data_IF_259859988181
#
_entry.id   IF_259859988181
#
_cell.length_a   1.000
_cell.length_b   1.000
_cell.length_c   1.000
_cell.angle_alpha   90.00
_cell.angle_beta   90.00
_cell.angle_gamma   90.00
#
_symmetry.space_group_name_H-M   'P 1'
#
loop_
_entity.id
_entity.type
_entity.pdbx_description
1 polymer ?
#
# COMPACT_ATOMS: atom_id res chain seq x y z
N UNK A 1 -17.13 6.19 -1.33
CA UNK A 1 -15.97 5.16 -1.50
C UNK A 1 -15.07 4.35 -1.12
N UNK A 2 -15.52 3.32 -0.79
CA UNK A 2 -15.07 1.87 0.03
C UNK A 2 -13.09 2.13 0.63
N UNK A 3 -12.45 2.73 0.18
CA UNK A 3 -11.00 2.86 0.90
C UNK A 3 -10.83 4.31 0.50
N UNK A 4 -11.31 5.31 0.49
CA UNK A 4 -11.13 6.76 0.28
C UNK A 4 -9.80 7.33 0.99
N UNK A 5 -9.83 6.94 2.36
CA UNK A 5 -8.63 7.49 3.13
C UNK A 5 -7.31 6.64 2.44
N UNK A 6 -7.45 5.57 1.95
CA UNK A 6 -6.04 5.06 1.40
C UNK A 6 -5.65 5.84 0.42
N UNK A 7 -6.85 5.67 -0.51
CA UNK A 7 -6.15 6.65 -1.86
C UNK A 7 -5.94 8.14 -1.90
N UNK A 8 -6.73 8.61 -0.44
CA UNK A 8 -6.22 10.07 -0.47
C UNK A 8 -4.93 9.99 -0.31
N UNK A 9 -4.35 9.31 0.83
CA UNK A 9 -2.80 9.61 0.77
C UNK A 9 -2.11 8.67 -0.15
N UNK A 10 -2.25 7.89 -0.92
CA UNK A 10 -1.64 7.67 -2.40
C UNK A 10 -2.12 8.58 -3.10
N UNK A 11 -2.63 9.26 -3.39
CA UNK A 11 -2.64 10.27 -4.31
C UNK A 11 -2.08 11.27 -4.14
N UNK A 12 -2.37 12.33 -2.80
CA UNK A 12 -1.17 13.26 -1.84
C UNK A 12 0.01 12.76 -2.18
N UNK A 13 0.72 11.12 -1.93
CA UNK A 13 2.13 10.80 -2.34
C UNK A 13 2.46 11.17 -3.40
N UNK A 14 1.87 11.20 -4.79
CA UNK A 14 1.77 10.58 -5.77
C UNK A 14 1.97 11.95 -6.61
N UNK A 15 1.37 13.52 -6.07
CA UNK A 15 1.64 14.64 -6.56
C UNK A 15 2.88 15.51 -6.02
N UNK A 16 3.04 15.05 -4.45
CA UNK A 16 4.16 15.61 -3.74
C UNK A 16 5.76 14.99 -4.08
N UNK A 17 5.76 13.49 -4.63
CA UNK A 17 6.73 12.73 -4.32
C UNK A 17 7.34 12.00 -6.20
N UNK A 18 8.55 12.98 -6.56
CA UNK A 18 8.42 12.36 -8.17
C UNK A 18 9.21 11.00 -8.07
N UNK A 19 7.90 10.18 -9.48
CA UNK A 19 8.74 9.11 -9.51
C UNK A 19 7.99 8.02 -8.39
N UNK A 20 6.90 8.56 -7.72
CA UNK A 20 6.18 7.83 -6.86
C UNK A 20 5.17 7.09 -7.87
N UNK A 21 4.57 5.59 -7.71
CA UNK A 21 3.30 5.01 -8.16
C UNK A 21 2.77 4.10 -7.67
N UNK A 22 1.74 3.62 -8.09
CA UNK A 22 1.46 2.58 -7.27
C UNK A 22 0.09 1.85 -8.32
N UNK A 23 0.17 0.39 -8.69
CA UNK A 23 -0.46 -0.42 -9.39
C UNK A 23 -1.67 -0.66 -8.30
N UNK A 24 -3.12 -0.82 -8.78
CA UNK A 24 -4.24 -1.06 -8.05
C UNK A 24 -5.30 -2.36 -8.54
N UNK A 25 -4.71 -3.59 -8.06
CA UNK A 25 -5.11 -4.41 -8.47
C UNK A 25 -6.41 -4.82 -7.97
N UNK A 26 -6.93 -3.70 -6.91
CA UNK A 26 -7.92 -3.89 -5.94
C UNK A 26 -9.39 -4.78 -6.44
N UNK A 27 -10.18 -5.38 -6.27
CA UNK A 27 -11.17 -6.43 -6.47
C UNK A 27 -12.71 -5.28 -6.34
N UNK A 28 -12.35 -4.69 -5.53
CA UNK A 28 -13.64 -3.53 -5.05
C UNK A 28 -14.11 -2.95 -6.17
N UNK A 29 -13.84 -2.64 -6.94
CA UNK A 29 -14.19 -1.35 -8.04
C UNK A 29 -14.62 -2.65 -9.17
N UNK A 30 -14.32 -4.27 -9.38
CA UNK A 30 -15.02 -5.18 -10.07
C UNK A 30 -16.18 -5.06 -10.42
N UNK A 31 -16.36 -5.08 -11.46
CA UNK A 31 -18.18 -5.53 -12.13
C UNK A 31 -18.12 -6.82 -13.66
N UNK A 32 -18.45 -7.95 -13.30
CA UNK A 32 -18.97 -8.31 -12.10
C UNK A 32 -17.86 -8.44 -11.05
N UNK A 33 -18.85 -9.16 -9.79
CA UNK A 33 -17.53 -9.74 -9.00
C UNK A 33 -17.80 -10.89 -9.18
N UNK A 34 -16.34 -11.29 -8.99
CA UNK A 34 -15.56 -12.65 -8.74
C UNK A 34 -15.03 -13.48 -7.39
N UNK A 35 -15.17 -15.05 -7.28
CA UNK A 35 -14.48 -15.21 -6.28
C UNK A 35 -13.14 -14.82 -6.04
N UNK A 36 -12.08 -14.56 -7.36
CA UNK A 36 -10.94 -13.56 -6.76
C UNK A 36 -10.98 -12.30 -6.37
N UNK A 37 -12.01 -11.25 -7.28
CA UNK A 37 -11.99 -10.28 -6.34
C UNK A 37 -12.53 -9.68 -5.23
N UNK A 38 -13.56 -10.67 -4.76
CA UNK A 38 -14.26 -11.05 -3.37
C UNK A 38 -12.71 -11.18 -2.42
N UNK A 39 -12.20 -12.15 -2.30
CA UNK A 39 -11.06 -12.93 -1.70
C UNK A 39 -9.87 -11.44 -1.57
N UNK A 40 -9.85 -10.59 -2.60
CA UNK A 40 -8.89 -9.49 -2.79
C UNK A 40 -9.49 -8.45 -2.93
N UNK A 41 -10.34 -7.73 -2.06
CA UNK A 41 -10.90 -6.68 -2.49
C UNK A 41 -10.11 -5.15 -2.09
N UNK A 42 -8.99 -5.06 -1.40
CA UNK A 42 -7.66 -4.67 -2.02
C UNK A 42 -6.28 -4.98 -1.81
N UNK A 43 -5.59 -4.43 -3.19
CA UNK A 43 -4.62 -5.19 -3.36
C UNK A 43 -3.53 -3.90 -4.02
N UNK A 44 -2.76 -3.51 -3.34
CA UNK A 44 -2.53 -2.09 -4.23
C UNK A 44 -0.66 -2.02 -3.72
N UNK A 45 -0.06 -1.69 -4.73
CA UNK A 45 1.43 -2.04 -4.52
C UNK A 45 2.10 -0.46 -5.56
N UNK A 46 2.61 -0.12 -4.26
CA UNK A 46 3.08 1.14 -4.20
C UNK A 46 4.89 0.88 -4.12
N UNK A 47 5.25 1.80 -5.14
CA UNK A 47 6.65 1.59 -5.34
C UNK A 47 7.04 3.03 -4.86
N UNK A 48 8.07 3.86 -3.98
CA UNK A 48 8.36 5.05 -3.61
C UNK A 48 9.48 5.36 -3.46
N UNK A 49 10.07 5.83 -4.23
CA UNK A 49 11.83 6.01 -5.05
C UNK A 49 12.56 7.09 -3.65
N UNK A 50 11.29 8.37 -3.37
CA UNK A 50 11.99 8.80 -1.94
C UNK A 50 12.49 8.20 -0.59
N UNK A 51 11.60 7.32 -0.65
CA UNK A 51 11.93 6.19 0.95
C UNK A 51 12.41 5.06 0.29
N UNK A 52 13.11 4.74 -1.08
CA UNK A 52 13.40 3.17 -1.27
C UNK A 52 12.72 2.22 -0.91
N UNK A 53 11.52 2.36 -0.87
CA UNK A 53 10.33 1.22 -0.80
C UNK A 53 9.23 0.70 -1.43
N UNK A 54 9.00 -0.38 -1.25
CA UNK A 54 7.39 -0.88 -2.01
C UNK A 54 6.95 -1.19 -0.83
N UNK A 55 5.63 -0.81 -1.46
CA UNK A 55 4.65 -1.38 -0.38
C UNK A 55 3.90 -2.11 -1.11
N UNK A 56 3.19 -3.20 0.37
CA UNK A 56 1.97 -3.87 -0.37
C UNK A 56 0.69 -3.57 0.56
N UNK A 57 0.13 -2.99 -0.12
CA UNK A 57 -1.27 -2.45 0.89
C UNK A 57 -2.71 -3.43 0.69
N UNK A 58 -2.32 -4.27 1.44
CA UNK A 58 -3.97 -5.82 1.10
C UNK A 58 -4.74 -5.89 2.08
N UNK A 59 -5.91 -6.08 1.79
CA UNK A 59 -6.84 -6.56 3.04
C UNK A 59 -7.51 -8.41 2.38
N UNK A 60 -7.23 -8.99 3.70
CA UNK A 60 -7.36 -10.45 3.52
C UNK A 60 -8.78 -10.87 4.53
N UNK A 61 -9.98 -10.77 3.70
CA UNK A 61 -10.72 -11.41 4.74
C UNK A 61 -11.05 -10.20 5.04
N UNK A 62 -11.56 -10.04 6.66
CA UNK A 62 -11.34 -8.79 7.53
C UNK A 62 -10.04 -8.03 8.08
N UNK A 63 -8.76 -8.50 7.77
CA UNK A 63 -7.99 -8.28 8.17
C UNK A 63 -6.91 -7.12 7.15
N UNK A 64 -6.41 -6.01 7.41
CA UNK A 64 -5.67 -4.82 6.73
C UNK A 64 -4.25 -5.39 6.89
N UNK A 65 -3.07 -4.72 5.98
CA UNK A 65 -1.90 -5.18 5.94
C UNK A 65 -1.05 -4.00 5.20
N UNK A 66 0.25 -4.35 5.29
CA UNK A 66 0.99 -3.62 4.99
C UNK A 66 2.39 -4.04 4.70
N UNK A 67 2.79 -5.00 3.74
CA UNK A 67 3.87 -5.69 3.47
C UNK A 67 5.01 -4.27 2.93
N UNK A 68 6.48 -4.07 3.41
CA UNK A 68 7.02 -3.47 3.31
C UNK A 68 8.68 -3.75 2.73
N UNK A 69 9.29 -3.47 1.94
CA UNK A 69 10.46 -4.06 1.41
C UNK A 69 11.28 -3.27 1.01
N UNK A 70 12.68 -2.76 0.69
CA UNK A 70 13.92 -2.20 0.59
C UNK A 70 13.57 -2.06 -1.16
N UNK A 71 13.89 -1.22 -1.34
CA UNK A 71 13.58 -1.22 -2.99
C UNK A 71 15.30 -0.43 -3.98
N UNK A 72 16.11 -1.20 -4.70
CA UNK A 72 17.22 -0.25 -4.81
C UNK A 72 17.03 0.59 -6.01
N UNK A 73 17.96 1.19 -6.61
CA UNK A 73 17.70 2.46 -7.45
C UNK A 73 17.37 1.56 -9.18
N UNK A 74 17.02 0.47 -9.44
CA UNK A 74 16.49 -0.53 -10.79
C UNK A 74 15.23 -0.84 -10.07
N UNK A 75 14.92 -0.94 -8.92
CA UNK A 75 13.26 -1.20 -8.30
C UNK A 75 13.74 -2.48 -8.07
N UNK A 76 14.31 -3.27 -8.17
CA UNK A 76 14.65 -4.69 -7.36
C UNK A 76 14.15 -4.66 -5.49
N UNK A 77 13.81 -5.56 -5.10
CA UNK A 77 13.70 -5.81 -3.97
C UNK A 77 13.92 -6.65 -3.14
N UNK A 78 15.22 -6.43 -1.76
CA UNK A 78 16.35 -7.12 -1.24
C UNK A 78 16.22 -6.25 0.24
N UNK A 79 16.97 -7.46 0.81
CA UNK A 79 16.23 -7.49 2.40
C UNK A 79 15.09 -7.64 2.57
N UNK A 80 15.05 -7.95 4.27
CA UNK A 80 13.33 -8.31 4.84
C UNK A 80 12.15 -7.61 4.42
N UNK A 81 11.69 -8.80 4.70
CA UNK A 81 10.06 -7.60 4.29
C UNK A 81 9.54 -7.91 5.78
N UNK A 82 8.91 -6.39 6.01
CA UNK A 82 8.18 -5.95 7.53
C UNK A 82 6.69 -6.00 7.26
N UNK A 83 6.17 -6.33 7.98
CA UNK A 83 4.74 -7.18 7.69
C UNK A 83 4.09 -5.82 9.38
N UNK A 84 2.93 -5.08 8.73
CA UNK A 84 2.35 -4.52 9.62
C UNK A 84 0.87 -5.01 9.47
N UNK A 85 0.14 -5.23 10.55
CA UNK A 85 -1.56 -5.48 10.39
C UNK A 85 -1.63 -4.04 11.14
N UNK A 86 -3.32 -4.36 10.53
CA UNK A 86 -4.30 -2.61 10.83
C UNK A 86 -5.24 -3.35 10.96
N UNK A 87 -6.01 -2.92 12.04
CA UNK A 87 -7.47 -3.29 12.65
C UNK A 87 -8.61 -2.57 11.81
N UNK A 88 -8.52 -1.84 11.05
CA UNK A 88 -9.07 -1.10 10.30
C UNK A 88 -8.67 0.18 9.26
N UNK A 89 -9.34 0.26 7.93
CA UNK A 89 -9.03 1.31 6.97
C UNK A 89 -8.48 2.53 7.07
N UNK A 90 -9.36 3.18 8.59
CA UNK A 90 -8.74 4.47 9.15
C UNK A 90 -6.94 4.32 9.47
N UNK A 91 -6.85 3.11 10.67
CA UNK A 91 -5.41 3.38 11.19
C UNK A 91 -4.89 2.69 9.77
N UNK A 92 -5.01 1.69 8.62
CA UNK A 92 -4.23 1.51 7.29
C UNK A 92 -3.42 2.92 6.71
N UNK A 93 -4.89 3.99 6.42
CA UNK A 93 -4.64 5.11 6.11
C UNK A 93 -3.46 6.35 6.91
N UNK A 94 -3.42 5.82 8.27
CA UNK A 94 -2.51 6.54 8.76
C UNK A 94 -1.21 6.19 9.40
N UNK A 95 -1.36 4.72 9.39
CA UNK A 95 0.65 3.74 8.65
C UNK A 95 1.05 3.79 7.80
N UNK A 96 -0.02 4.43 7.06
CA UNK A 96 0.40 4.46 5.16
C UNK A 96 1.10 5.65 5.12
N UNK A 97 0.65 6.56 5.37
CA UNK A 97 1.23 8.11 5.52
C UNK A 97 2.48 8.10 6.37
N UNK A 98 2.33 7.62 7.50
CA UNK A 98 3.90 7.80 8.42
C UNK A 98 5.05 6.74 7.29
N UNK A 99 4.53 5.97 6.90
CA UNK A 99 5.70 5.21 6.11
C UNK A 99 6.07 5.90 4.75
N UNK A 100 5.43 7.13 4.38
CA UNK A 100 5.74 8.01 3.63
C UNK A 100 6.87 8.79 4.36
N UNK A 101 6.70 9.70 5.36
CA UNK A 101 7.44 10.86 6.25
C UNK A 101 8.34 10.11 6.92
N UNK A 102 8.45 9.11 6.90
CA UNK A 102 9.55 8.37 7.74
C UNK A 102 10.75 7.93 7.24
N UNK A 103 11.81 8.13 7.48
CA UNK A 103 13.06 7.72 6.87
C UNK A 103 13.22 6.61 7.54
N UNK A 104 12.84 6.00 8.89
CA UNK A 104 13.23 4.79 9.66
C UNK A 104 11.79 3.98 9.45
N UNK A 105 12.02 2.73 9.54
CA UNK A 105 11.14 1.93 9.48
C UNK A 105 10.04 1.57 10.69
N UNK A 106 9.10 1.88 11.03
CA UNK A 106 8.56 2.17 12.17
C UNK A 106 7.90 -0.06 11.92
N UNK A 107 8.68 -0.27 13.34
CA UNK A 107 8.38 -1.77 13.41
C UNK A 107 7.58 -1.65 14.77
#
# INVERSE_FOLDING_TARGET
MKYKAVYDVLNERRQTTPGFCYDDRSGWRASPQTYMTIQRPLWIIAEDPATGRRLWITQEGTRFSIAIRRMDEQRHNYGPTYHITCENRTKLAQILRYQFESKTLAV
#
